data_IF_065237266204
#
_entry.id   IF_065237266204
#
_cell.length_a   1.000
_cell.length_b   1.000
_cell.length_c   1.000
_cell.angle_alpha   90.00
_cell.angle_beta   90.00
_cell.angle_gamma   90.00
#
_symmetry.space_group_name_H-M   'P 1'
#
loop_
_entity.id
_entity.type
_entity.pdbx_description
1 polymer ?
#
# COMPACT_ATOMS: atom_id res chain seq x y z
N UNK A 1 -4.81 -13.67 -12.46
CA UNK A 1 -3.80 -13.20 -11.60
C UNK A 1 -4.30 -12.03 -10.53
N UNK A 2 -4.22 -12.29 -9.31
CA UNK A 2 -5.17 -10.72 -8.69
C UNK A 2 -4.39 -10.20 -8.37
N UNK A 3 -3.75 -9.25 -9.15
CA UNK A 3 -3.18 -7.71 -8.42
C UNK A 3 -3.52 -7.22 -7.29
N UNK A 4 -2.75 -7.68 -6.28
CA UNK A 4 -3.17 -7.09 -4.79
C UNK A 4 -1.90 -6.61 -4.25
N UNK A 5 -2.03 -5.49 -3.46
CA UNK A 5 -1.00 -4.79 -2.42
C UNK A 5 -1.53 -5.38 -0.93
N UNK A 6 -0.77 -5.86 0.05
CA UNK A 6 -1.15 -5.66 1.41
C UNK A 6 -0.22 -5.19 2.08
N UNK A 7 -0.28 -3.90 2.44
CA UNK A 7 0.25 -3.16 3.69
C UNK A 7 0.23 -3.49 5.14
N UNK A 8 1.41 -3.69 5.65
CA UNK A 8 1.40 -3.90 7.49
C UNK A 8 2.17 -2.81 7.63
N UNK A 9 1.21 -1.64 8.79
CA UNK A 9 2.29 -0.85 8.65
C UNK A 9 2.23 -0.64 10.32
N UNK A 10 3.21 -0.31 10.89
CA UNK A 10 3.88 -0.35 12.13
C UNK A 10 2.75 0.29 13.08
N UNK A 11 2.72 0.15 14.31
CA UNK A 11 1.85 1.10 15.31
C UNK A 11 3.19 1.47 16.33
N UNK A 12 2.50 2.78 17.02
CA UNK A 12 3.41 3.28 18.37
C UNK A 12 3.59 2.00 19.63
N UNK A 13 3.18 0.99 19.07
CA UNK A 13 2.96 -0.29 20.21
C UNK A 13 4.37 -1.02 19.69
N UNK A 14 4.71 -1.01 18.69
CA UNK A 14 5.94 -1.91 18.19
C UNK A 14 4.95 -3.46 17.28
N UNK A 15 3.88 -3.09 17.44
CA UNK A 15 3.03 -4.41 16.58
C UNK A 15 2.12 -3.41 15.09
N UNK A 16 2.23 -4.63 14.34
CA UNK A 16 1.84 -4.70 13.43
C UNK A 16 -0.01 -4.31 13.11
N UNK A 17 -0.18 -3.48 12.58
CA UNK A 17 -1.95 -3.03 12.48
C UNK A 17 -2.61 -3.99 12.20
N UNK A 18 -3.88 -4.17 11.54
CA UNK A 18 -4.67 -4.91 10.46
C UNK A 18 -4.05 -4.50 8.97
N UNK A 19 -4.13 -5.75 8.66
CA UNK A 19 -3.11 -5.38 7.13
C UNK A 19 -4.49 -4.68 6.20
N UNK A 20 -3.83 -3.72 5.49
CA UNK A 20 -4.70 -2.76 4.55
C UNK A 20 -4.47 -3.70 3.32
N UNK A 21 -5.39 -3.97 2.61
CA UNK A 21 -5.40 -4.62 0.90
C UNK A 21 -5.95 -3.91 0.06
N UNK A 22 -5.24 -3.30 -1.13
CA UNK A 22 -5.28 -2.83 -2.24
C UNK A 22 -5.22 -3.47 -3.25
N UNK A 23 -6.23 -3.12 -4.35
CA UNK A 23 -6.60 -3.49 -5.55
C UNK A 23 -5.41 -2.32 -7.05
N UNK A 24 -5.18 -3.08 -7.91
CA UNK A 24 -4.39 -2.53 -8.81
C UNK A 24 -5.19 -0.89 -9.04
N UNK A 25 -5.78 -0.09 -9.20
CA UNK A 25 -6.53 0.40 -9.39
C UNK A 25 -6.31 1.89 -7.84
N UNK A 26 -6.16 1.01 -7.13
CA UNK A 26 -5.54 1.91 -6.21
C UNK A 26 -4.11 3.50 -6.23
N UNK A 27 -4.44 4.09 -4.67
CA UNK A 27 -3.33 4.52 -4.59
C UNK A 27 -2.90 4.81 -3.17
N UNK A 28 -1.80 4.57 -2.26
CA UNK A 28 -1.22 4.63 -1.57
C UNK A 28 -0.21 5.66 -1.21
N UNK A 29 -0.71 6.24 0.00
CA UNK A 29 -0.56 7.33 0.52
C UNK A 29 0.26 6.65 2.27
N UNK A 30 1.54 7.19 2.25
CA UNK A 30 1.99 6.63 3.35
C UNK A 30 2.09 7.70 4.70
N UNK A 31 1.57 8.13 5.56
CA UNK A 31 1.31 8.92 6.67
C UNK A 31 2.41 9.44 7.11
N UNK A 32 3.66 8.91 6.78
CA UNK A 32 5.29 9.74 7.59
C UNK A 32 5.87 9.92 6.29
N UNK A 33 5.43 10.09 5.01
CA UNK A 33 5.76 10.31 3.63
C UNK A 33 4.54 11.49 3.10
N UNK A 34 3.71 12.55 3.86
CA UNK A 34 2.19 13.04 3.18
C UNK A 34 2.83 13.49 1.40
N UNK A 35 3.97 13.60 0.88
CA UNK A 35 4.04 13.84 -0.27
C UNK A 35 4.48 12.73 -1.32
N UNK A 36 4.38 11.35 -1.04
CA UNK A 36 4.90 10.03 -1.43
C UNK A 36 3.55 9.69 -1.42
N UNK A 37 3.19 9.37 -2.64
CA UNK A 37 1.86 8.35 -3.25
C UNK A 37 2.53 7.26 -4.11
N UNK A 38 1.96 6.35 -3.92
CA UNK A 38 2.08 5.19 -5.14
C UNK A 38 0.99 4.77 -5.38
N UNK A 39 0.78 4.67 -6.90
CA UNK A 39 0.14 4.53 -8.33
C UNK A 39 0.21 3.18 -8.13
N UNK A 40 -0.44 2.16 -7.66
CA UNK A 40 -0.43 0.79 -8.13
C UNK A 40 -0.59 0.44 -9.91
N UNK A 41 -1.62 1.14 -10.26
CA UNK A 41 -1.33 0.75 -11.91
C UNK A 41 0.49 0.89 -12.91
N UNK A 42 0.99 1.71 -12.17
CA UNK A 42 2.39 1.62 -12.81
C UNK A 42 3.28 0.20 -11.90
N UNK A 43 2.86 0.15 -10.57
CA UNK A 43 3.18 -0.95 -10.31
C UNK A 43 3.41 -1.95 -10.83
N UNK A 44 2.11 -2.40 -11.06
CA UNK A 44 1.62 -3.50 -12.15
C UNK A 44 1.75 -3.18 -13.86
N UNK A 45 2.46 -2.24 -14.29
CA UNK A 45 2.39 -1.84 -15.29
C UNK A 45 3.07 -3.02 -16.13
N UNK A 46 2.78 -3.80 -16.88
CA UNK A 46 3.63 -4.60 -18.13
C UNK A 46 3.36 -6.35 -17.40
N UNK A 47 2.68 -6.49 -16.37
CA UNK A 47 2.52 -7.45 -15.66
C UNK A 47 1.36 -7.82 -16.11
#
# INVERSE_FOLDING_TARGET
>A
MDKTVVVFTLQEDGRYGRPQMYAEEDKITVNFFPDFMVDLRQVFEGI
#
